data_IF_998585569707
#
_entry.id   IF_998585569707
#
_cell.length_a   1.000
_cell.length_b   1.000
_cell.length_c   1.000
_cell.angle_alpha   90.00
_cell.angle_beta   90.00
_cell.angle_gamma   90.00
#
_symmetry.space_group_name_H-M   'P 1'
#
loop_
_entity.id
_entity.type
_entity.pdbx_description
1 polymer ?
#
# COMPACT_ATOMS: atom_id res chain seq x y z
N UNK A 1 25.97 2.36 -54.00
CA UNK A 1 24.53 3.01 -52.71
C UNK A 1 25.66 1.75 -51.72
N UNK A 2 25.78 2.17 -50.65
CA UNK A 2 25.86 0.73 -49.79
C UNK A 2 24.92 0.90 -49.37
N UNK A 3 24.66 -0.06 -48.76
CA UNK A 3 23.09 -1.03 -47.84
C UNK A 3 23.77 -0.49 -46.65
N UNK A 4 22.14 0.44 -46.04
CA UNK A 4 22.27 0.52 -44.63
C UNK A 4 22.06 -0.89 -43.90
N UNK A 5 23.21 -0.88 -43.14
CA UNK A 5 23.00 -1.90 -42.07
C UNK A 5 22.04 -1.16 -41.15
N UNK A 6 21.12 -2.08 -40.91
CA UNK A 6 19.68 -1.48 -39.35
C UNK A 6 20.92 -2.33 -38.31
N UNK A 7 21.46 -1.70 -37.62
CA UNK A 7 22.04 -2.39 -36.39
C UNK A 7 21.06 -2.41 -34.87
N UNK A 8 20.60 -3.71 -34.89
CA UNK A 8 19.88 -4.03 -33.20
C UNK A 8 21.04 -3.36 -32.00
N UNK A 9 20.47 -2.64 -31.43
CA UNK A 9 20.57 -2.02 -30.24
C UNK A 9 20.09 -2.79 -29.37
N UNK A 10 20.85 -3.96 -28.63
CA UNK A 10 19.99 -4.85 -27.50
C UNK A 10 19.88 -3.95 -26.34
N UNK A 11 19.05 -3.50 -25.64
CA UNK A 11 19.08 -3.03 -24.27
C UNK A 11 19.34 -3.84 -23.33
N UNK A 12 20.68 -4.21 -22.57
CA UNK A 12 20.57 -4.96 -21.41
C UNK A 12 19.73 -4.08 -20.16
N UNK A 13 19.39 -5.42 -19.79
CA UNK A 13 18.35 -4.58 -18.06
C UNK A 13 19.27 -4.68 -17.24
N UNK A 14 19.61 -3.20 -16.56
CA UNK A 14 19.94 -3.09 -15.16
C UNK A 14 19.12 -3.02 -14.31
N UNK A 15 19.53 -3.45 -12.92
CA UNK A 15 18.69 -3.11 -12.29
C UNK A 15 19.20 -2.28 -11.09
N UNK A 16 18.57 -0.88 -11.15
CA UNK A 16 19.20 0.23 -10.46
C UNK A 16 18.43 -0.18 -8.93
N UNK A 17 18.36 -1.31 -8.34
CA UNK A 17 17.86 -1.86 -7.09
C UNK A 17 16.17 -1.89 -7.10
N UNK A 18 15.81 -1.22 -6.15
CA UNK A 18 13.97 -1.71 -5.63
C UNK A 18 13.89 -0.55 -4.32
N UNK A 19 12.84 -0.30 -4.55
CA UNK A 19 12.17 0.81 -3.56
C UNK A 19 11.12 0.28 -2.85
N UNK A 20 10.45 0.39 -1.65
CA UNK A 20 9.36 0.43 -1.34
C UNK A 20 8.32 1.26 -1.42
N UNK A 21 7.19 1.47 -1.68
CA UNK A 21 6.11 2.42 -1.35
C UNK A 21 4.95 2.10 -0.33
N UNK A 22 5.06 2.63 0.99
CA UNK A 22 4.03 2.24 2.21
C UNK A 22 2.75 3.95 1.55
N UNK A 23 1.42 3.21 1.65
CA UNK A 23 0.43 3.80 0.94
C UNK A 23 -0.67 3.58 1.61
N UNK A 24 -1.40 4.40 2.52
CA UNK A 24 -2.49 4.80 3.30
C UNK A 24 -3.62 5.41 1.99
N UNK A 25 -4.77 5.22 2.33
CA UNK A 25 -6.11 5.69 1.72
C UNK A 25 -7.28 5.76 2.60
N UNK A 26 -7.87 6.85 3.07
CA UNK A 26 -8.99 6.85 3.39
C UNK A 26 -10.04 6.73 2.57
N UNK A 27 -11.18 5.75 2.10
CA UNK A 27 -12.06 5.82 0.79
C UNK A 27 -12.78 6.83 0.06
N UNK A 28 -13.15 7.14 1.81
CA UNK A 28 -14.37 8.53 1.70
C UNK A 28 -14.47 9.58 1.90
N UNK A 29 -13.11 9.72 2.23
CA UNK A 29 -12.63 11.38 2.36
C UNK A 29 -11.85 11.85 1.00
N UNK A 30 -11.23 10.65 0.63
CA UNK A 30 -9.62 10.73 -0.52
C UNK A 30 -8.85 11.31 0.10
N UNK A 31 -8.33 11.13 1.65
CA UNK A 31 -6.75 11.57 2.44
C UNK A 31 -6.06 10.39 2.48
N UNK A 32 -5.29 10.94 1.77
CA UNK A 32 -4.33 9.94 1.34
C UNK A 32 -2.42 10.05 2.21
N UNK A 33 -1.88 9.26 2.46
CA UNK A 33 -0.23 9.69 3.20
C UNK A 33 0.76 8.69 2.87
N UNK A 34 1.81 8.80 2.29
CA UNK A 34 2.81 7.67 1.58
C UNK A 34 4.11 8.14 2.24
N UNK A 35 4.92 6.75 2.15
CA UNK A 35 6.06 7.00 2.21
C UNK A 35 6.77 6.11 1.40
N UNK A 36 7.80 6.56 0.27
CA UNK A 36 8.68 6.21 -0.25
C UNK A 36 9.94 5.58 0.50
N UNK A 37 10.53 4.17 0.59
CA UNK A 37 11.71 3.75 1.65
C UNK A 37 12.52 2.78 0.84
N UNK A 38 13.93 2.67 1.11
CA UNK A 38 14.34 1.41 0.95
C UNK A 38 15.49 1.41 2.26
N UNK A 39 14.67 -0.39 2.48
CA UNK A 39 14.20 -1.42 2.40
C UNK A 39 13.02 -1.31 2.90
N UNK A 40 12.14 -2.06 2.67
CA UNK A 40 10.42 -2.61 3.53
C UNK A 40 11.00 -3.11 4.75
N UNK A 41 11.15 -2.56 5.50
CA UNK A 41 11.21 -3.11 7.17
C UNK A 41 10.28 -3.11 8.02
N UNK A 42 10.44 -3.61 9.06
CA UNK A 42 9.51 -3.00 10.36
C UNK A 42 9.67 -1.85 10.77
N UNK A 43 10.73 -1.37 10.76
CA UNK A 43 11.15 0.01 11.14
C UNK A 43 10.08 1.26 10.04
N UNK A 44 10.32 0.85 8.73
CA UNK A 44 9.45 1.73 7.87
C UNK A 44 7.98 1.82 8.13
N UNK A 45 7.46 0.08 8.32
CA UNK A 45 6.50 0.39 8.88
C UNK A 45 5.66 1.00 10.02
N UNK A 46 6.71 0.76 11.10
CA UNK A 46 6.54 1.36 12.48
C UNK A 46 6.44 2.68 12.57
N UNK A 47 7.38 3.48 11.51
CA UNK A 47 7.12 5.06 11.49
C UNK A 47 6.46 5.47 10.74
N UNK A 48 5.85 4.58 9.50
CA UNK A 48 4.63 4.86 8.59
C UNK A 48 3.40 5.18 8.80
N UNK A 49 2.91 3.86 10.41
CA UNK A 49 1.44 3.91 11.11
C UNK A 49 1.79 5.09 11.94
N UNK A 50 2.66 5.67 13.13
CA UNK A 50 2.77 6.65 13.62
C UNK A 50 2.38 7.96 13.07
N UNK A 51 2.57 7.97 11.75
CA UNK A 51 2.19 9.80 10.79
C UNK A 51 0.53 8.89 10.49
N UNK A 52 0.47 7.72 9.79
CA UNK A 52 -1.35 7.95 9.74
C UNK A 52 -2.17 7.85 11.42
N UNK A 53 -1.43 7.42 12.54
CA UNK A 53 -2.23 7.67 13.65
C UNK A 53 -2.10 9.47 13.79
N UNK A 54 -1.01 9.72 13.99
CA UNK A 54 -0.90 11.57 14.24
C UNK A 54 -2.30 12.36 13.04
N UNK A 55 -1.95 11.54 11.66
CA UNK A 55 -3.32 12.40 10.82
C UNK A 55 -4.66 12.28 11.55
N UNK A 56 -4.87 11.58 12.55
CA UNK A 56 -6.71 11.34 12.65
C UNK A 56 -6.77 11.48 14.54
N UNK A 57 -5.70 12.86 14.65
CA UNK A 57 -6.01 12.64 16.30
C UNK A 57 -7.44 12.83 17.31
N UNK A 58 -8.49 13.08 16.24
CA UNK A 58 -9.78 13.32 17.23
C UNK A 58 -10.92 11.96 17.01
N UNK A 59 -9.92 10.83 16.30
CA UNK A 59 -10.67 9.51 16.60
C UNK A 59 -10.31 8.54 17.49
N UNK A 60 -11.33 8.29 18.17
CA UNK A 60 -10.97 6.90 19.28
C UNK A 60 -10.25 6.03 18.63
N UNK A 61 -10.52 5.29 17.58
CA UNK A 61 -9.81 4.48 16.89
C UNK A 61 -10.28 4.33 15.44
N UNK A 62 -9.00 3.97 14.98
CA UNK A 62 -8.91 3.82 13.32
C UNK A 62 -9.22 2.28 12.87
N UNK A 63 -9.90 2.23 11.71
CA UNK A 63 -10.45 1.06 11.06
C UNK A 63 -8.89 0.68 10.40
N UNK A 64 -7.47 0.10 10.34
CA UNK A 64 -7.18 -0.41 9.47
C UNK A 64 -7.60 -1.30 8.38
N UNK A 65 -7.65 -1.44 7.27
CA UNK A 65 -8.08 -2.31 6.30
C UNK A 65 -6.38 -2.52 5.76
N UNK A 66 -5.86 -3.55 6.01
CA UNK A 66 -4.34 -4.09 5.04
C UNK A 66 -4.19 -5.61 4.91
N UNK A 67 -3.18 -6.00 3.92
CA UNK A 67 -2.68 -7.21 3.45
C UNK A 67 -1.82 -7.95 4.57
N UNK A 68 -2.14 -9.43 4.47
CA UNK A 68 -1.28 -10.08 5.26
C UNK A 68 0.05 -10.40 5.25
N UNK A 69 0.77 -9.19 5.56
CA UNK A 69 2.31 -9.55 4.65
C UNK A 69 2.70 -9.56 6.35
N UNK A 70 3.91 -9.68 6.75
CA UNK A 70 4.72 -10.55 7.77
C UNK A 70 5.35 -9.27 8.76
N UNK A 71 4.83 -8.17 8.20
CA UNK A 71 5.46 -6.86 9.30
C UNK A 71 4.13 -5.89 9.59
N UNK A 72 2.89 -6.45 8.96
CA UNK A 72 1.63 -6.20 9.07
C UNK A 72 1.10 -6.45 10.17
N UNK A 73 1.63 -6.20 11.07
CA UNK A 73 0.81 -6.84 12.81
C UNK A 73 1.44 -5.78 13.82
N UNK A 74 0.93 -5.76 15.02
CA UNK A 74 1.28 -4.33 15.98
C UNK A 74 2.66 -4.97 16.55
N UNK A 75 3.23 -6.23 16.52
CA UNK A 75 4.64 -6.82 17.27
C UNK A 75 5.55 -5.90 16.40
N UNK A 76 5.71 -5.75 15.12
CA UNK A 76 6.44 -4.96 14.31
C UNK A 76 7.02 -3.62 15.14
N UNK A 77 6.28 -3.35 16.32
CA UNK A 77 6.04 -1.49 16.83
C UNK A 77 7.34 -1.68 17.49
N UNK A 78 7.42 -2.95 18.32
CA UNK A 78 7.90 -3.40 19.83
C UNK A 78 9.81 -3.58 19.49
N UNK A 79 9.83 -3.78 17.90
CA UNK A 79 11.29 -3.55 17.65
C UNK A 79 11.96 -2.36 18.06
N UNK A 80 11.12 -1.56 17.79
CA UNK A 80 11.82 0.14 17.48
C UNK A 80 11.14 1.61 18.47
N UNK A 81 10.10 1.21 19.07
CA UNK A 81 9.23 1.62 20.43
C UNK A 81 9.31 1.21 21.97
N UNK A 82 9.65 1.90 22.94
CA UNK A 82 9.22 1.45 24.05
C UNK A 82 7.97 0.59 24.02
N UNK A 83 7.20 -0.17 24.82
CA UNK A 83 6.43 -1.37 25.22
C UNK A 83 5.60 -0.27 25.17
N UNK A 84 5.61 0.89 25.96
CA UNK A 84 4.09 1.83 26.13
C UNK A 84 3.75 2.30 24.97
N UNK A 85 4.91 2.94 24.08
CA UNK A 85 4.54 3.52 23.04
C UNK A 85 3.95 2.86 21.73
N UNK A 86 4.58 1.44 21.61
CA UNK A 86 3.86 0.61 20.95
C UNK A 86 2.51 0.32 21.48
N UNK A 87 2.39 -0.36 22.48
CA UNK A 87 1.06 -0.74 23.33
C UNK A 87 -0.54 0.39 22.74
N UNK A 88 0.48 1.89 23.23
CA UNK A 88 -0.61 2.80 22.85
C UNK A 88 -0.69 2.79 21.30
N UNK A 89 0.20 2.95 20.22
CA UNK A 89 -0.20 2.57 18.77
C UNK A 89 -0.70 1.66 18.27
N UNK A 90 -0.86 0.21 18.66
CA UNK A 90 -1.54 -0.75 18.33
C UNK A 90 -3.20 -0.72 18.87
N UNK A 91 -3.31 -0.23 19.98
CA UNK A 91 -4.83 0.02 20.44
C UNK A 91 -5.77 1.26 19.85
N UNK A 92 -4.79 2.17 19.37
CA UNK A 92 -5.35 3.26 18.31
C UNK A 92 -5.97 2.15 16.94
N UNK A 93 -5.91 1.30 16.62
CA UNK A 93 -6.52 0.44 15.59
C UNK A 93 -6.84 -0.76 15.60
N UNK A 94 -7.76 -0.87 15.03
CA UNK A 94 -9.10 -1.69 14.85
C UNK A 94 -8.14 -2.45 13.49
N UNK A 95 -7.83 -3.71 13.94
CA UNK A 95 -6.55 -4.13 12.51
C UNK A 95 -7.53 -5.21 11.98
N UNK A 96 -7.48 -5.33 10.88
CA UNK A 96 -8.79 -5.99 9.83
C UNK A 96 -8.01 -6.37 8.48
N UNK A 97 -7.12 -7.23 8.48
CA UNK A 97 -6.22 -8.12 7.09
C UNK A 97 -7.47 -8.96 6.14
N UNK A 98 -7.17 -8.52 5.13
CA UNK A 98 -7.37 -9.69 4.14
C UNK A 98 -7.04 -11.29 4.34
N UNK A 99 -7.75 -11.96 3.97
CA UNK A 99 -7.82 -13.11 3.71
C UNK A 99 -6.33 -13.12 2.93
N UNK A 100 -5.41 -14.81 3.52
CA UNK A 100 -3.89 -15.15 2.82
C UNK A 100 -4.02 -14.78 0.95
N UNK A 101 -3.28 -14.81 0.96
CA UNK A 101 -3.32 -14.59 -1.27
C UNK A 101 -4.84 -13.81 -1.73
N UNK A 102 -5.18 -12.84 -0.42
CA UNK A 102 -6.12 -12.13 -1.24
C UNK A 102 -6.38 -10.32 -0.47
N UNK A 103 -4.70 -10.14 -1.33
CA UNK A 103 -4.12 -8.54 -0.73
C UNK A 103 -4.86 -7.96 -1.82
N UNK A 104 -5.46 -8.23 -3.00
CA UNK A 104 -6.14 -7.79 -4.15
C UNK A 104 -7.71 -6.84 -3.53
N UNK A 105 -8.36 -7.54 -2.16
CA UNK A 105 -9.37 -7.25 -1.44
C UNK A 105 -9.01 -5.75 -0.67
N UNK A 106 -7.90 -5.42 -0.60
CA UNK A 106 -7.19 -3.81 -0.08
C UNK A 106 -7.91 -3.13 -0.72
N UNK A 107 -8.62 -2.07 -0.35
CA UNK A 107 -8.80 -0.69 -1.07
C UNK A 107 -7.83 -0.07 -1.61
N UNK A 108 -6.44 0.26 -0.91
CA UNK A 108 -5.34 0.53 -1.30
C UNK A 108 -4.70 0.16 -2.65
N UNK A 109 -5.27 -1.52 -2.93
CA UNK A 109 -4.41 -1.52 -4.27
C UNK A 109 -4.77 -0.81 -5.88
N UNK A 110 -6.37 0.11 -5.28
CA UNK A 110 -7.13 0.77 -6.39
C UNK A 110 -5.86 1.90 -6.47
N UNK A 111 -5.36 2.37 -5.40
CA UNK A 111 -4.83 3.50 -5.63
C UNK A 111 -3.14 3.00 -6.42
N UNK A 112 -2.85 2.09 -5.77
CA UNK A 112 -1.51 1.82 -6.23
C UNK A 112 -1.40 1.48 -7.73
N UNK A 113 -2.62 0.85 -8.50
CA UNK A 113 -3.28 0.93 -9.49
C UNK A 113 -2.87 1.87 -10.58
N UNK A 114 -3.88 3.27 -9.45
CA UNK A 114 -3.76 4.82 -10.00
C UNK A 114 -2.42 4.95 -10.30
N UNK A 115 -1.27 4.81 -9.24
CA UNK A 115 -0.06 5.33 -8.69
C UNK A 115 0.49 4.84 -9.97
N UNK A 116 0.61 3.46 -10.28
CA UNK A 116 1.65 2.35 -11.48
C UNK A 116 1.08 3.30 -13.01
N UNK A 117 0.01 3.54 -13.36
CA UNK A 117 -0.43 3.81 -14.06
C UNK A 117 -0.05 5.45 -14.64
N UNK A 118 -0.23 6.02 -13.29
CA UNK A 118 -0.20 7.76 -14.28
C UNK A 118 1.11 8.09 -13.46
N UNK A 119 1.86 7.57 -12.53
CA UNK A 119 3.47 8.01 -12.43
C UNK A 119 4.58 6.90 -12.34
N UNK A 120 4.56 5.66 -12.16
CA UNK A 120 5.63 4.76 -12.41
C UNK A 120 5.15 3.95 -13.53
N UNK A 121 4.77 4.54 -14.80
CA UNK A 121 4.41 3.90 -15.76
C UNK A 121 6.02 4.17 -16.69
N UNK A 122 7.11 4.12 -16.13
CA UNK A 122 8.25 4.33 -16.51
C UNK A 122 8.94 3.87 -15.55
N UNK A 123 10.24 3.22 -15.55
CA UNK A 123 11.37 3.37 -15.01
C UNK A 123 11.92 4.23 -13.98
N UNK A 124 12.74 4.76 -12.65
CA UNK A 124 13.70 5.91 -12.36
C UNK A 124 14.79 5.34 -11.53
N UNK A 125 15.84 6.13 -12.26
CA UNK A 125 17.22 5.88 -11.97
C UNK A 125 17.87 5.22 -10.52
N UNK A 126 16.82 6.72 -9.44
CA UNK A 126 17.10 6.65 -8.24
C UNK A 126 15.58 6.59 -6.88
N UNK A 127 16.19 6.03 -6.39
CA UNK A 127 14.93 6.63 -4.84
C UNK A 127 14.63 7.94 -4.85
N UNK A 128 15.60 8.91 -4.84
CA UNK A 128 15.33 10.45 -4.84
C UNK A 128 14.19 10.60 -5.82
N UNK A 129 14.35 10.57 -7.21
CA UNK A 129 13.83 10.88 -8.24
C UNK A 129 12.32 9.86 -8.21
N UNK A 130 12.17 8.74 -7.52
CA UNK A 130 11.18 8.17 -7.28
C UNK A 130 10.33 9.03 -6.10
N UNK A 131 10.71 9.05 -5.37
CA UNK A 131 10.12 10.05 -3.80
C UNK A 131 9.77 11.06 -4.21
N UNK A 132 10.39 11.90 -5.59
CA UNK A 132 10.04 13.29 -5.92
C UNK A 132 9.10 13.42 -7.18
N UNK A 133 8.38 12.01 -7.56
CA UNK A 133 7.39 12.09 -8.09
C UNK A 133 6.30 11.62 -7.68
N UNK A 134 6.61 10.35 -6.57
CA UNK A 134 5.01 10.34 -5.95
C UNK A 134 4.52 10.85 -5.51
N UNK A 135 5.80 11.62 -4.35
CA UNK A 135 5.06 12.35 -3.10
C UNK A 135 3.95 13.28 -3.98
N UNK A 136 4.66 14.56 -4.81
CA UNK A 136 3.66 15.18 -5.45
C UNK A 136 2.24 14.37 -5.94
N UNK A 137 2.49 13.38 -6.46
CA UNK A 137 1.27 12.78 -7.34
C UNK A 137 0.22 12.54 -6.36
N UNK A 138 1.06 11.72 -4.92
CA UNK A 138 -0.25 11.86 -3.42
C UNK A 138 -0.40 12.74 -2.95
N UNK A 139 -0.09 14.15 -3.09
CA UNK A 139 -0.53 15.29 -2.48
C UNK A 139 -1.62 16.01 -3.70
N UNK A 140 -1.18 15.55 -4.68
CA UNK A 140 -2.71 16.44 -5.83
C UNK A 140 -3.24 15.60 -5.26
N UNK A 141 -3.59 14.51 -5.84
CA UNK A 141 -4.74 13.55 -5.64
C UNK A 141 -5.58 13.70 -3.93
N UNK A 142 -4.96 13.95 -2.77
CA UNK A 142 -5.09 14.48 -1.45
C UNK A 142 -5.59 15.60 -1.99
N UNK A 143 -5.23 16.58 -2.31
CA UNK A 143 -5.88 17.87 -2.30
C UNK A 143 -6.94 18.10 -3.34
N UNK A 144 -6.93 17.19 -4.64
CA UNK A 144 -8.39 16.74 -4.65
C UNK A 144 -9.52 16.08 -4.68
N UNK A 145 -8.96 15.67 -3.14
CA UNK A 145 -10.15 14.62 -2.47
C UNK A 145 -10.70 13.41 -3.27
N UNK A 146 -10.09 12.90 -4.55
CA UNK A 146 -9.79 11.63 -4.86
C UNK A 146 -10.35 10.36 -4.01
N UNK A 147 -11.74 10.08 -4.27
CA UNK A 147 -12.42 9.51 -3.67
C UNK A 147 -12.72 7.55 -4.02
N UNK A 148 -12.65 7.03 -3.17
CA UNK A 148 -12.60 5.41 -3.66
C UNK A 148 -13.92 4.63 -3.79
N UNK A 149 -14.27 4.38 -4.93
CA UNK A 149 -15.66 3.87 -4.70
C UNK A 149 -16.15 2.57 -4.80
N UNK A 150 -15.99 1.21 -3.74
CA UNK A 150 -15.60 0.25 -3.67
C UNK A 150 -16.96 -0.64 -4.39
N UNK A 151 -16.40 -1.43 -5.28
CA UNK A 151 -17.63 -2.27 -5.79
C UNK A 151 -17.47 -3.42 -5.43
N UNK A 152 -16.67 -4.53 -4.94
CA UNK A 152 -16.75 -5.22 -4.16
C UNK A 152 -18.08 -5.49 -3.12
N UNK A 153 -19.07 -6.15 -3.37
CA UNK A 153 -20.28 -6.36 -2.19
C UNK A 153 -19.79 -7.72 -1.45
N UNK A 154 -21.06 -7.72 -0.37
CA UNK A 154 -21.11 -8.99 0.38
C UNK A 154 -21.55 -9.91 -0.24
N UNK A 155 -22.16 -9.38 -1.21
CA UNK A 155 -23.41 -10.41 -2.61
C UNK A 155 -22.30 -11.10 -3.59
N UNK A 156 -21.36 -10.03 -4.10
CA UNK A 156 -20.18 -10.45 -4.94
C UNK A 156 -19.16 -11.64 -3.63
N UNK A 157 -18.53 -11.37 -2.22
CA UNK A 157 -17.98 -12.24 -2.07
C UNK A 157 -18.25 -13.48 -1.93
N UNK A 158 -19.96 -13.73 -1.52
CA UNK A 158 -20.27 -15.01 -1.58
C UNK A 158 -20.10 -15.79 -2.57
N UNK A 159 -20.39 -15.08 -3.48
CA UNK A 159 -20.17 -15.76 -4.45
C UNK A 159 -18.85 -16.77 -5.28
N UNK A 160 -17.86 -15.29 -4.91
CA UNK A 160 -16.37 -15.36 -5.30
C UNK A 160 -16.16 -16.09 -4.03
N UNK A 161 -16.01 -16.89 -3.06
CA UNK A 161 -15.89 -17.44 -2.20
C UNK A 161 -16.85 -18.85 -1.80
N UNK A 162 -17.43 -19.43 -2.33
CA UNK A 162 -18.67 -20.18 -2.26
C UNK A 162 -17.96 -21.26 -1.64
N UNK A 163 -16.71 -21.92 -2.21
CA UNK A 163 -16.08 -23.02 -1.78
C UNK A 163 -15.61 -22.95 -0.14
N UNK A 164 -15.53 -21.65 0.00
CA UNK A 164 -14.98 -21.79 1.63
C UNK A 164 -16.77 -21.67 2.59
N UNK A 165 -17.20 -21.16 2.04
CA UNK A 165 -19.03 -21.01 2.72
C UNK A 165 -19.02 -22.86 3.21
N UNK A 166 -19.19 -23.56 1.92
CA UNK A 166 -19.28 -24.84 1.77
C UNK A 166 -18.69 -25.74 2.87
N UNK A 167 -17.35 -25.19 3.11
CA UNK A 167 -16.52 -26.07 4.02
C UNK A 167 -17.07 -25.94 5.60
N UNK A 168 -17.68 -24.82 5.60
CA UNK A 168 -17.68 -24.59 6.91
C UNK A 168 -19.65 -25.09 7.61
N UNK A 169 -20.16 -25.32 6.51
CA UNK A 169 -21.26 -26.45 6.73
C UNK A 169 -21.44 -27.57 6.98
N UNK A 170 -20.68 -27.81 8.45
CA UNK A 170 -20.56 -29.34 8.91
C UNK A 170 -21.60 -29.55 9.18
N UNK A 171 -22.02 -30.86 8.87
CA UNK A 171 -22.92 -31.96 8.72
C UNK A 171 -23.44 -31.77 10.48
#
# INVERSE_FOLDING_TARGET
MTPISLTRTHVMYEKCGSCGVLLAVEPLTGRRCVHVTTPRTAQEYSAFMTEVEAAYPEADQITLVQDNLNTHHGGSFSTFMTPEAAHRLVGRFEWVCTPKHASWLTMAELEFSALSRQCLNRRRPSEERLRAEVIPWVEQRDRAKVKLVWQFTVHAARTKFSRHYESVRIN
#
